data_IF_295119444585
#
_entry.id   IF_295119444585
#
_cell.length_a   1.000
_cell.length_b   1.000
_cell.length_c   1.000
_cell.angle_alpha   90.00
_cell.angle_beta   90.00
_cell.angle_gamma   90.00
#
_symmetry.space_group_name_H-M   'P 1'
#
loop_
_entity.id
_entity.type
_entity.pdbx_description
1 polymer ?
#
# COMPACT_ATOMS: atom_id res chain seq x y z
N UNK A 1 -8.40 -4.60 11.85
CA UNK A 1 -7.52 -5.82 12.73
C UNK A 1 -7.11 -6.60 12.00
N UNK A 2 -7.94 -7.11 11.01
CA UNK A 2 -7.35 -8.32 10.18
C UNK A 2 -5.92 -7.61 8.78
N UNK A 3 -5.90 -6.38 8.38
CA UNK A 3 -4.78 -6.24 7.85
C UNK A 3 -3.62 -5.88 8.29
N UNK A 4 -3.47 -5.44 10.02
CA UNK A 4 -3.08 -5.13 10.51
C UNK A 4 -2.27 -6.49 11.51
N UNK A 5 -2.85 -7.50 11.36
CA UNK A 5 -2.19 -8.80 12.18
C UNK A 5 -0.89 -9.27 11.14
N UNK A 6 -0.85 -9.13 9.82
CA UNK A 6 -0.20 -9.52 9.55
C UNK A 6 1.42 -8.34 9.53
N UNK A 7 1.19 -7.16 9.63
CA UNK A 7 2.66 -6.48 9.81
C UNK A 7 3.02 -6.47 11.27
N UNK A 8 2.21 -7.63 12.34
CA UNK A 8 3.00 -7.59 13.17
C UNK A 8 3.16 -9.00 13.35
N UNK A 9 2.51 -9.97 12.71
CA UNK A 9 2.72 -11.43 13.30
C UNK A 9 3.91 -11.97 12.40
N UNK A 10 3.89 -11.10 11.33
CA UNK A 10 5.11 -11.56 9.79
C UNK A 10 6.67 -11.43 10.48
N UNK A 11 6.84 -10.29 10.94
CA UNK A 11 8.18 -10.43 11.45
C UNK A 11 8.42 -11.09 12.54
N UNK A 12 7.52 -11.50 13.86
CA UNK A 12 7.37 -12.59 15.03
C UNK A 12 7.92 -13.90 14.39
N UNK A 13 6.91 -14.24 13.87
CA UNK A 13 7.08 -15.18 13.05
C UNK A 13 8.35 -16.27 12.80
N UNK A 14 8.46 -15.21 11.47
CA UNK A 14 9.55 -15.41 10.70
C UNK A 14 11.02 -15.47 11.47
N UNK A 15 11.16 -14.10 12.13
CA UNK A 15 12.38 -13.70 13.36
C UNK A 15 11.99 -15.13 14.12
N UNK A 16 11.76 -16.12 14.80
CA UNK A 16 11.63 -16.50 16.18
C UNK A 16 11.67 -18.32 15.19
N UNK A 17 11.04 -18.50 13.96
CA UNK A 17 11.06 -19.87 13.57
C UNK A 17 11.94 -20.18 12.60
N UNK A 18 12.46 -19.24 11.94
CA UNK A 18 13.63 -18.85 10.33
C UNK A 18 14.45 -18.20 10.87
N UNK A 19 14.66 -17.26 11.70
CA UNK A 19 15.90 -16.22 11.53
C UNK A 19 16.05 -15.20 11.36
N UNK A 20 16.67 -14.04 11.61
CA UNK A 20 17.38 -13.10 11.03
C UNK A 20 17.89 -12.73 9.64
N UNK A 21 18.74 -13.53 9.06
CA UNK A 21 18.77 -13.78 7.73
C UNK A 21 17.76 -13.75 6.54
N UNK A 22 16.87 -14.77 6.85
CA UNK A 22 15.41 -14.71 5.94
C UNK A 22 14.65 -13.43 6.56
N UNK A 23 14.54 -12.94 7.55
CA UNK A 23 13.43 -11.60 8.27
C UNK A 23 14.19 -10.72 6.82
N UNK A 24 15.22 -10.59 7.06
CA UNK A 24 15.81 -9.18 5.61
C UNK A 24 15.58 -9.82 4.58
N UNK A 25 15.43 -10.93 4.19
CA UNK A 25 14.95 -11.15 2.58
C UNK A 25 13.32 -10.80 2.53
N UNK A 26 12.53 -11.43 3.39
CA UNK A 26 11.55 -10.87 3.86
C UNK A 26 11.09 -9.33 3.51
N UNK A 27 11.85 -8.70 4.24
CA UNK A 27 11.88 -6.99 4.37
C UNK A 27 12.02 -6.82 3.23
N UNK A 28 13.55 -6.99 2.46
CA UNK A 28 13.99 -6.57 1.14
C UNK A 28 12.46 -7.06 0.45
N UNK A 29 12.31 -7.88 0.16
CA UNK A 29 11.14 -8.18 -1.07
C UNK A 29 9.84 -7.38 -1.06
N UNK A 30 9.58 -7.32 0.73
CA UNK A 30 8.51 -6.34 0.98
C UNK A 30 8.40 -4.91 0.71
N UNK A 31 9.50 -4.44 1.14
CA UNK A 31 10.05 -2.96 0.69
C UNK A 31 9.79 -2.98 -1.12
N UNK A 32 10.87 -3.95 -1.66
CA UNK A 32 10.92 -3.67 -2.98
C UNK A 32 9.37 -3.63 -3.95
N UNK A 33 8.21 -4.78 -3.53
CA UNK A 33 7.51 -5.20 -4.09
C UNK A 33 6.01 -3.98 -3.54
N UNK A 34 5.90 -3.74 -2.49
CA UNK A 34 5.23 -2.69 -1.31
C UNK A 34 5.08 -1.25 -2.23
N UNK A 35 6.35 -1.01 -1.87
CA UNK A 35 6.29 0.43 -2.36
C UNK A 35 6.09 0.91 -4.00
N UNK A 36 6.30 -0.20 -4.86
CA UNK A 36 5.84 -0.21 -6.53
C UNK A 36 4.27 -0.04 -6.31
N UNK A 37 3.62 -1.27 -5.38
CA UNK A 37 2.25 -0.44 -5.30
C UNK A 37 1.30 -0.06 -4.70
N UNK A 38 2.24 0.59 -3.49
CA UNK A 38 1.96 1.92 -3.02
C UNK A 38 1.55 2.98 -4.00
N UNK A 39 2.97 3.15 -4.46
CA UNK A 39 3.05 4.44 -5.55
C UNK A 39 1.74 4.60 -6.87
N UNK A 40 1.77 3.01 -7.27
CA UNK A 40 0.90 2.95 -8.22
C UNK A 40 -0.52 3.41 -7.97
N UNK A 41 -1.14 2.63 -6.40
CA UNK A 41 -2.14 2.81 -5.91
C UNK A 41 -2.49 4.44 -5.89
N UNK A 42 -1.67 5.25 -5.28
CA UNK A 42 -2.10 6.74 -5.40
C UNK A 42 -2.12 7.23 -6.51
N UNK A 43 -1.09 7.04 -7.03
CA UNK A 43 -1.63 8.02 -8.68
C UNK A 43 -2.30 7.74 -9.50
N UNK A 44 -2.76 6.47 -9.43
CA UNK A 44 -3.87 6.12 -10.42
C UNK A 44 -5.00 6.67 -9.42
N UNK A 45 -4.99 6.49 -8.38
CA UNK A 45 -6.40 7.20 -7.58
C UNK A 45 -6.50 9.04 -8.16
N UNK A 46 -5.45 9.52 -7.36
CA UNK A 46 -5.13 10.87 -7.77
C UNK A 46 -5.43 11.35 -8.93
N UNK A 47 -5.12 10.38 -10.29
CA UNK A 47 -5.53 10.94 -11.86
C UNK A 47 -6.58 10.36 -12.02
N UNK A 48 -7.35 9.64 -11.25
CA UNK A 48 -9.22 9.19 -11.95
C UNK A 48 -9.73 10.76 -11.12
N UNK A 49 -9.46 11.03 -9.95
CA UNK A 49 -10.06 11.92 -9.25
C UNK A 49 -9.97 13.45 -9.91
N UNK A 50 -8.83 13.44 -10.55
CA UNK A 50 -8.14 14.64 -11.66
C UNK A 50 -8.70 15.06 -12.77
N UNK A 51 -9.15 13.26 -13.06
CA UNK A 51 -9.93 13.55 -14.59
C UNK A 51 -11.49 13.93 -14.47
N UNK A 52 -11.82 13.35 -13.04
CA UNK A 52 -12.87 14.10 -13.04
C UNK A 52 -13.46 15.50 -12.91
N UNK A 53 -12.39 15.40 -11.79
CA UNK A 53 -12.58 17.01 -11.59
C UNK A 53 -12.50 18.07 -12.78
N UNK A 54 -11.58 17.71 -13.52
CA UNK A 54 -11.24 18.23 -14.72
C UNK A 54 -12.29 18.72 -15.75
N UNK A 55 -13.06 17.61 -16.36
CA UNK A 55 -14.41 17.66 -16.76
C UNK A 55 -15.56 18.47 -16.09
N UNK A 56 -15.78 18.27 -14.57
CA UNK A 56 -16.59 19.19 -14.06
C UNK A 56 -16.03 20.42 -13.89
N UNK A 57 -15.17 21.21 -13.86
CA UNK A 57 -14.47 22.21 -14.00
C UNK A 57 -14.36 22.86 -15.03
N UNK A 58 -13.62 22.62 -16.30
CA UNK A 58 -13.37 22.96 -17.47
C UNK A 58 -14.72 22.77 -18.70
N UNK A 59 -15.87 21.97 -17.79
CA UNK A 59 -16.96 21.93 -18.64
C UNK A 59 -16.20 21.21 -19.93
N UNK A 60 -15.36 20.57 -19.88
CA UNK A 60 -15.35 19.68 -21.30
C UNK A 60 -15.26 18.28 -21.72
N UNK A 61 -15.53 18.06 -22.74
CA UNK A 61 -16.59 16.39 -22.99
C UNK A 61 -17.81 16.39 -22.75
N UNK A 62 -18.86 17.24 -22.68
CA UNK A 62 -20.14 17.74 -21.70
C UNK A 62 -20.30 17.89 -20.95
N UNK A 63 -19.49 18.18 -19.99
CA UNK A 63 -19.14 19.05 -18.54
C UNK A 63 -20.30 17.99 -17.65
N UNK A 64 -20.98 18.33 -16.64
CA UNK A 64 -20.90 17.36 -15.27
C UNK A 64 -22.67 17.00 -15.88
N UNK A 65 -22.72 16.01 -15.46
CA UNK A 65 -23.87 15.33 -16.03
C UNK A 65 -23.85 13.93 -17.53
N UNK A 66 -22.95 14.46 -18.25
CA UNK A 66 -22.38 14.37 -19.35
C UNK A 66 -22.07 12.13 -19.04
N UNK A 67 -22.03 11.47 -19.95
CA UNK A 67 -21.50 9.91 -20.23
C UNK A 67 -19.95 9.88 -19.61
N UNK A 68 -19.19 10.83 -20.55
CA UNK A 68 -18.31 11.14 -20.02
C UNK A 68 -17.72 11.25 -18.48
N UNK A 69 -18.67 12.00 -17.59
CA UNK A 69 -18.19 12.41 -16.42
C UNK A 69 -18.84 11.49 -15.27
N UNK A 70 -19.83 10.74 -15.53
CA UNK A 70 -20.21 9.35 -15.44
C UNK A 70 -19.42 8.21 -15.27
N UNK A 71 -18.47 8.12 -16.44
CA UNK A 71 -17.26 6.98 -16.24
C UNK A 71 -16.60 7.74 -15.68
N UNK A 72 -15.74 8.85 -15.30
CA UNK A 72 -15.19 9.30 -14.90
C UNK A 72 -15.21 9.36 -13.07
N UNK A 73 -16.75 9.47 -12.60
CA UNK A 73 -17.37 9.42 -11.38
C UNK A 73 -16.92 7.87 -11.49
N UNK A 74 -17.14 6.67 -12.11
CA UNK A 74 -16.70 5.59 -11.94
C UNK A 74 -15.26 5.28 -11.27
N UNK A 75 -14.81 5.46 -12.64
CA UNK A 75 -13.33 5.38 -12.59
C UNK A 75 -12.72 6.11 -10.97
N UNK A 76 -12.85 7.48 -10.50
CA UNK A 76 -12.88 7.82 -8.82
C UNK A 76 -13.11 7.16 -8.15
N UNK A 77 -14.32 6.17 -7.90
CA UNK A 77 -14.93 5.96 -6.99
C UNK A 77 -14.18 4.37 -6.53
N UNK A 78 -13.37 3.55 -7.67
CA UNK A 78 -12.17 2.66 -7.90
C UNK A 78 -11.09 3.36 -7.07
N UNK A 79 -10.99 4.72 -7.40
CA UNK A 79 -9.67 5.40 -6.97
C UNK A 79 -9.58 5.44 -5.60
N UNK A 80 -10.99 5.65 -5.06
CA UNK A 80 -11.18 6.38 -3.64
C UNK A 80 -10.41 4.92 -2.73
N UNK A 81 -10.57 3.59 -2.99
CA UNK A 81 -9.79 2.82 -1.37
C UNK A 81 -8.60 2.53 -1.87
N UNK A 82 -8.31 3.14 -3.04
CA UNK A 82 -6.42 2.99 -3.72
C UNK A 82 -6.14 3.78 -3.33
N UNK A 83 -6.16 5.42 -3.15
CA UNK A 83 -5.41 6.74 -2.83
C UNK A 83 -5.35 7.15 -1.04
N UNK A 84 -6.70 6.76 -0.39
CA UNK A 84 -7.17 7.19 0.55
C UNK A 84 -7.25 5.97 1.79
N UNK A 85 -7.21 4.45 1.27
CA UNK A 85 -6.92 3.39 2.11
C UNK A 85 -5.93 2.62 1.63
N UNK A 86 -5.80 2.10 0.75
CA UNK A 86 -4.65 0.86 0.67
C UNK A 86 -3.49 1.43 0.48
N UNK A 87 -3.15 2.35 -0.67
CA UNK A 87 -2.01 3.10 -0.70
C UNK A 87 -1.16 3.49 0.12
N UNK A 88 -1.58 4.56 0.75
CA UNK A 88 -1.29 4.96 2.01
C UNK A 88 -0.90 4.00 3.12
N UNK A 89 -1.66 2.77 3.41
CA UNK A 89 -1.89 1.78 4.33
C UNK A 89 -0.44 0.40 3.95
N UNK A 90 0.04 0.76 2.85
CA UNK A 90 1.03 -0.35 2.45
C UNK A 90 2.46 0.54 2.78
N UNK A 91 2.63 2.00 2.83
CA UNK A 91 3.78 2.03 3.44
C UNK A 91 4.09 1.86 4.58
N UNK A 92 2.68 2.36 5.46
CA UNK A 92 3.01 1.79 6.90
C UNK A 92 3.39 1.08 7.38
N UNK A 93 2.30 -0.33 6.75
CA UNK A 93 2.87 -1.69 6.94
C UNK A 93 4.09 -1.92 6.83
N UNK A 94 4.54 -1.64 5.62
CA UNK A 94 6.66 -1.92 5.72
C UNK A 94 7.14 -1.40 6.78
N UNK A 95 6.78 -0.15 7.18
CA UNK A 95 7.50 0.68 8.17
C UNK A 95 7.18 0.01 9.36
N UNK A 96 6.01 -0.37 10.12
CA UNK A 96 6.00 -1.16 11.29
C UNK A 96 6.64 -2.60 10.92
N UNK A 97 7.03 -3.16 9.79
CA UNK A 97 7.01 -4.56 9.88
C UNK A 97 8.95 -4.28 10.10
N UNK A 98 9.27 -3.41 9.39
CA UNK A 98 10.74 -3.04 9.47
C UNK A 98 11.28 -2.47 11.30
N UNK A 99 10.01 -1.16 11.55
CA UNK A 99 10.72 -1.60 13.07
C UNK A 99 10.73 -2.57 14.20
N UNK A 100 9.09 -3.09 14.11
CA UNK A 100 9.34 -4.56 14.45
C UNK A 100 9.90 -5.31 14.58
N UNK A 101 10.70 -5.75 13.69
CA UNK A 101 11.91 -6.25 13.07
C UNK A 101 13.36 -6.28 13.38
N UNK A 102 13.44 -4.59 13.91
CA UNK A 102 14.78 -4.37 14.30
C UNK A 102 14.65 -4.24 15.76
N UNK A 103 13.64 -4.00 16.31
CA UNK A 103 13.12 -3.96 17.74
C UNK A 103 13.49 -5.25 18.44
N UNK A 104 13.01 -6.38 17.87
CA UNK A 104 12.98 -7.79 18.11
C UNK A 104 14.77 -8.56 17.51
N UNK A 105 15.67 -7.71 17.11
CA UNK A 105 16.33 -8.26 16.63
C UNK A 105 17.69 -9.03 17.82
N UNK A 106 17.45 -8.20 18.88
CA UNK A 106 18.21 -9.20 20.07
C UNK A 106 17.51 -9.84 20.10
N UNK A 107 16.44 -10.65 20.02
CA UNK A 107 16.12 -11.89 20.23
C UNK A 107 16.09 -12.99 19.64
N UNK A 108 16.40 -12.78 18.02
CA UNK A 108 16.56 -13.63 17.04
C UNK A 108 18.29 -14.15 17.54
N UNK A 109 18.70 -15.15 18.08
CA UNK A 109 20.04 -15.37 18.41
C UNK A 109 20.23 -16.85 17.26
N UNK A 110 19.32 -17.62 16.71
CA UNK A 110 20.07 -19.06 15.86
C UNK A 110 19.20 -18.59 14.92
N UNK A 111 20.14 -18.60 13.91
CA UNK A 111 19.81 -18.69 12.32
C UNK A 111 19.76 -20.19 11.82
N UNK A 112 19.13 -20.69 11.09
CA UNK A 112 18.61 -22.07 10.51
C UNK A 112 20.15 -22.56 9.52
N UNK A 113 21.52 -21.83 10.24
CA UNK A 113 22.57 -22.29 9.21
C UNK A 113 23.53 -23.41 10.02
#
# INVERSE_FOLDING_TARGET
VLPGAPAVLSPITIGLLVGAKCLGGLLAGSIASGFMLAVMMSNAGGAWDNAKKYIENEKVFGGKGSDTHKACVVGDTIGDPFKDTSGPALNILIKLMSILSLTLAPLFTEDWD
#
